data_IF_456096955501
#
_entry.id   IF_456096955501
#
_cell.length_a   1.000
_cell.length_b   1.000
_cell.length_c   1.000
_cell.angle_alpha   90.00
_cell.angle_beta   90.00
_cell.angle_gamma   90.00
#
_symmetry.space_group_name_H-M   'P 1'
#
loop_
_entity.id
_entity.type
_entity.pdbx_description
1 polymer ?
#
# COMPACT_ATOMS: atom_id res chain seq x y z
N UNK A 1 -39.45 -20.21 46.75
CA UNK A 1 -38.62 -20.21 46.21
C UNK A 1 -37.24 -20.99 46.64
N UNK A 2 -36.99 -21.88 45.80
CA UNK A 2 -36.18 -22.59 46.62
C UNK A 2 -34.48 -22.28 46.44
N UNK A 3 -33.75 -21.81 47.46
CA UNK A 3 -32.51 -21.74 47.22
C UNK A 3 -31.61 -22.17 46.42
N UNK A 4 -31.91 -23.42 46.24
CA UNK A 4 -31.26 -23.76 44.91
C UNK A 4 -31.41 -23.83 43.39
N UNK A 5 -32.76 -23.36 43.25
CA UNK A 5 -32.88 -22.30 41.85
C UNK A 5 -32.35 -21.34 41.86
N UNK A 6 -32.27 -19.90 43.22
CA UNK A 6 -31.70 -19.29 43.28
C UNK A 6 -29.99 -19.47 42.93
N UNK A 7 -29.39 -20.42 43.48
CA UNK A 7 -27.83 -20.24 43.40
C UNK A 7 -27.69 -20.98 41.76
N UNK A 8 -28.36 -21.40 41.18
CA UNK A 8 -28.22 -22.04 39.92
C UNK A 8 -28.60 -20.78 38.85
N UNK A 9 -29.45 -19.76 38.80
CA UNK A 9 -30.08 -18.51 38.25
C UNK A 9 -28.52 -18.16 38.28
N UNK A 10 -27.94 -17.64 39.71
CA UNK A 10 -26.86 -17.11 39.69
C UNK A 10 -26.01 -17.12 39.06
N UNK A 11 -25.56 -18.55 39.10
CA UNK A 11 -24.17 -19.05 38.61
C UNK A 11 -24.61 -19.27 36.87
N UNK A 12 -25.10 -19.60 36.65
CA UNK A 12 -25.60 -19.66 34.82
C UNK A 12 -25.59 -17.89 34.50
N UNK A 13 -26.08 -17.22 35.21
CA UNK A 13 -26.00 -15.85 34.51
C UNK A 13 -23.85 -15.66 34.24
N UNK A 14 -23.45 -16.13 35.67
CA UNK A 14 -22.19 -15.38 35.79
C UNK A 14 -21.57 -16.06 34.90
N UNK A 15 -21.64 -17.62 34.16
CA UNK A 15 -20.91 -18.41 33.23
C UNK A 15 -21.44 -17.84 32.24
N UNK A 16 -22.62 -17.22 31.69
CA UNK A 16 -23.20 -16.64 30.51
C UNK A 16 -21.98 -14.82 30.33
N UNK A 17 -22.27 -14.41 31.55
CA UNK A 17 -21.52 -12.93 30.98
C UNK A 17 -20.01 -13.04 31.03
N UNK A 18 -19.46 -13.82 32.01
CA UNK A 18 -17.94 -14.62 31.73
C UNK A 18 -18.17 -15.31 29.76
N UNK A 19 -18.83 -15.87 29.74
CA UNK A 19 -18.69 -16.62 27.95
C UNK A 19 -18.43 -15.37 27.26
N UNK A 20 -19.88 -14.55 27.31
CA UNK A 20 -19.96 -12.86 26.08
C UNK A 20 -18.99 -12.62 26.61
N UNK A 21 -18.67 -11.96 27.83
CA UNK A 21 -16.80 -11.51 27.63
C UNK A 21 -16.03 -11.76 26.95
N UNK A 22 -15.54 -13.12 27.27
CA UNK A 22 -14.54 -14.11 26.33
C UNK A 22 -15.17 -13.69 24.81
N UNK A 23 -16.19 -13.61 24.16
CA UNK A 23 -16.27 -14.06 22.98
C UNK A 23 -16.31 -12.59 22.10
N UNK A 24 -16.75 -11.49 23.08
CA UNK A 24 -16.60 -9.99 22.79
C UNK A 24 -14.80 -9.58 22.80
N UNK A 25 -14.33 -10.11 23.90
CA UNK A 25 -13.23 -9.54 24.09
C UNK A 25 -12.17 -10.32 22.50
N UNK A 26 -12.36 -11.62 21.75
CA UNK A 26 -12.00 -12.07 21.04
C UNK A 26 -12.29 -11.79 19.74
N UNK A 27 -13.63 -10.98 19.80
CA UNK A 27 -13.90 -10.73 18.09
C UNK A 27 -13.19 -8.69 18.76
N UNK A 28 -13.58 -8.51 19.47
CA UNK A 28 -12.55 -7.19 19.59
C UNK A 28 -11.24 -7.02 18.99
N UNK A 29 -10.34 -8.17 19.73
CA UNK A 29 -8.46 -8.11 19.44
C UNK A 29 -8.57 -8.50 17.80
N UNK A 30 -9.36 -9.44 17.26
CA UNK A 30 -9.19 -9.34 15.93
C UNK A 30 -9.53 -8.40 14.95
N UNK A 31 -10.79 -7.67 15.57
CA UNK A 31 -10.64 -6.64 14.55
C UNK A 31 -9.56 -5.52 15.14
N UNK A 32 -9.09 -5.61 16.27
CA UNK A 32 -7.91 -4.44 16.36
C UNK A 32 -6.71 -4.63 15.35
N UNK A 33 -6.81 -6.16 15.54
CA UNK A 33 -5.64 -6.44 14.84
C UNK A 33 -6.01 -6.16 13.06
N UNK A 34 -7.14 -6.81 12.44
CA UNK A 34 -7.60 -6.29 11.14
C UNK A 34 -6.83 -4.93 11.29
N UNK A 35 -7.81 -3.60 11.75
CA UNK A 35 -7.69 -2.41 11.64
C UNK A 35 -6.03 -2.13 11.77
N UNK A 36 -5.35 -2.22 12.16
CA UNK A 36 -3.95 -2.43 12.42
C UNK A 36 -3.54 -3.15 11.52
N UNK A 37 -3.46 -4.22 10.64
CA UNK A 37 -2.90 -4.59 9.03
C UNK A 37 -3.30 -3.10 8.31
N UNK A 38 -4.60 -3.15 8.10
CA UNK A 38 -5.28 -2.57 6.95
C UNK A 38 -4.63 -1.01 7.23
N UNK A 39 -4.58 -0.43 8.04
CA UNK A 39 -3.30 1.11 7.71
C UNK A 39 -2.31 0.95 7.86
N UNK A 40 -1.73 -0.40 7.78
CA UNK A 40 -0.26 -0.97 7.42
C UNK A 40 -0.02 -0.81 6.25
N UNK A 41 -1.62 -1.38 5.68
CA UNK A 41 -1.54 -2.22 4.08
C UNK A 41 -1.37 -0.69 3.21
N UNK A 42 -2.20 0.41 3.93
CA UNK A 42 -2.30 1.78 3.52
C UNK A 42 -1.13 2.27 3.31
N UNK A 43 -0.37 2.42 4.47
CA UNK A 43 0.51 3.59 4.57
C UNK A 43 1.95 2.67 3.67
N UNK A 44 2.17 1.25 3.52
CA UNK A 44 2.90 0.54 2.59
C UNK A 44 2.45 0.93 0.90
N UNK A 45 1.21 1.30 0.86
CA UNK A 45 0.69 1.43 -0.82
C UNK A 45 1.01 3.03 -0.70
N UNK A 46 1.10 3.84 0.09
CA UNK A 46 1.52 5.60 -0.04
C UNK A 46 3.15 5.43 -0.16
N UNK A 47 3.52 4.58 0.29
CA UNK A 47 5.23 4.45 0.14
C UNK A 47 5.36 3.94 -1.20
N UNK A 48 4.78 2.93 -1.48
CA UNK A 48 5.43 1.99 -2.70
C UNK A 48 4.69 3.55 -3.83
N UNK A 49 3.55 4.07 -3.64
CA UNK A 49 3.83 5.31 -5.07
C UNK A 49 4.63 6.11 -4.87
N UNK A 50 4.89 6.29 -3.63
CA UNK A 50 5.81 7.54 -3.85
C UNK A 50 6.90 6.38 -4.22
N UNK A 51 8.07 5.91 -4.26
CA UNK A 51 9.02 4.73 -4.64
C UNK A 51 8.54 4.93 -6.29
N UNK A 52 7.30 4.64 -6.64
CA UNK A 52 6.81 4.20 -8.12
C UNK A 52 7.06 6.12 -8.98
N UNK A 53 6.85 6.64 -8.23
CA UNK A 53 7.00 8.65 -8.74
C UNK A 53 8.62 8.57 -8.96
N UNK A 54 9.25 8.41 -8.08
CA UNK A 54 10.48 8.88 -8.24
C UNK A 54 11.75 7.60 -9.12
N UNK A 55 11.18 5.93 -8.69
CA UNK A 55 11.51 5.32 -9.50
C UNK A 55 11.32 5.44 -11.11
N UNK A 56 10.49 6.26 -11.37
CA UNK A 56 10.08 6.56 -12.80
C UNK A 56 11.17 7.23 -13.44
N UNK A 57 11.99 7.87 -13.04
CA UNK A 57 13.76 8.90 -13.70
C UNK A 57 14.84 7.61 -13.67
N UNK A 58 14.98 6.40 -13.11
CA UNK A 58 15.64 5.83 -13.67
C UNK A 58 15.41 5.11 -14.11
N UNK A 59 13.84 3.90 -14.61
CA UNK A 59 13.76 4.03 -15.94
C UNK A 59 13.46 4.99 -17.40
N UNK A 60 13.32 6.39 -17.02
CA UNK A 60 13.50 7.18 -18.32
C UNK A 60 15.02 7.68 -18.42
N UNK A 61 16.01 7.51 -17.55
CA UNK A 61 17.02 7.85 -18.17
C UNK A 61 18.03 6.95 -18.29
N UNK A 62 17.15 5.32 -17.96
CA UNK A 62 17.85 4.18 -18.68
C UNK A 62 17.47 4.19 -20.45
N UNK A 63 16.16 4.60 -20.99
CA UNK A 63 15.97 4.34 -22.47
C UNK A 63 16.81 5.67 -23.06
N UNK A 64 17.00 6.24 -21.84
CA UNK A 64 17.78 7.93 -22.64
C UNK A 64 19.39 7.53 -22.91
N UNK A 65 19.83 6.72 -21.91
CA UNK A 65 21.50 6.57 -21.82
C UNK A 65 22.20 7.99 -20.64
N UNK A 66 20.90 8.03 -19.83
CA UNK A 66 21.36 9.46 -19.35
C UNK A 66 21.85 8.79 -17.53
N UNK A 67 23.11 9.38 -17.21
CA UNK A 67 23.50 9.48 -15.88
C UNK A 67 21.88 9.41 -14.67
N UNK A 68 21.81 9.20 -13.97
CA UNK A 68 20.50 9.92 -12.79
C UNK A 68 21.21 10.53 -11.70
N UNK A 69 20.53 12.07 -11.62
CA UNK A 69 21.29 12.34 -10.39
C UNK A 69 21.52 11.35 -8.79
N UNK A 70 22.10 11.78 -8.35
CA UNK A 70 22.38 11.38 -7.14
C UNK A 70 21.63 11.60 -6.27
N UNK A 71 20.50 12.93 -5.68
CA UNK A 71 19.61 12.87 -5.47
C UNK A 71 18.59 12.41 -4.77
N UNK A 72 17.85 12.16 -6.91
CA UNK A 72 17.24 10.71 -6.90
C UNK A 72 17.39 9.73 -6.25
N UNK A 73 18.79 9.05 -6.57
CA UNK A 73 19.35 7.40 -5.85
C UNK A 73 19.11 7.62 -5.00
N UNK A 74 19.36 8.60 -3.88
CA UNK A 74 19.41 8.63 -2.66
C UNK A 74 17.54 8.73 -1.83
N UNK A 75 17.00 9.65 -2.48
CA UNK A 75 15.42 9.60 -2.55
C UNK A 75 15.10 7.99 -2.35
N UNK A 76 15.39 7.69 -3.49
CA UNK A 76 14.68 6.19 -3.61
C UNK A 76 14.87 5.06 -2.67
N UNK A 77 16.46 5.14 -2.51
CA UNK A 77 16.93 3.89 -1.33
C UNK A 77 16.12 4.39 -0.02
N UNK A 78 16.24 6.21 0.41
CA UNK A 78 15.24 6.29 1.55
C UNK A 78 13.85 5.38 1.71
N UNK A 79 12.97 6.13 0.42
CA UNK A 79 11.87 5.60 0.56
C UNK A 79 11.99 3.68 0.63
N UNK A 80 12.88 3.22 0.19
CA UNK A 80 12.93 1.68 0.00
C UNK A 80 13.22 0.89 1.39
N UNK A 81 14.29 1.72 1.83
CA UNK A 81 14.61 1.61 3.76
C UNK A 81 13.13 1.87 4.42
N UNK A 82 12.66 2.80 4.19
CA UNK A 82 11.25 3.11 4.95
C UNK A 82 10.21 2.26 4.97
N UNK A 83 9.83 1.34 3.57
CA UNK A 83 9.39 0.42 3.13
C UNK A 83 9.64 -0.59 3.71
N UNK A 84 11.22 -0.74 3.81
CA UNK A 84 11.53 -2.22 4.44
C UNK A 84 11.16 -2.46 6.25
N UNK A 85 11.71 -0.75 6.40
CA UNK A 85 10.82 -0.80 7.99
C UNK A 85 9.55 -1.09 8.15
N UNK A 86 9.00 -0.71 7.59
CA UNK A 86 7.58 -0.81 7.70
C UNK A 86 6.74 -2.35 7.60
N UNK A 87 7.53 -3.12 6.42
CA UNK A 87 7.16 -4.38 6.52
C UNK A 87 7.49 -4.86 7.73
N UNK A 88 8.98 -4.68 8.06
CA UNK A 88 9.22 -5.77 9.54
C UNK A 88 8.45 -5.76 10.75
N UNK A 89 7.60 -4.76 10.56
CA UNK A 89 6.34 -4.62 11.69
C UNK A 89 5.35 -5.19 11.29
N UNK A 90 5.33 -5.57 10.00
CA UNK A 90 3.74 -5.61 9.51
C UNK A 90 3.61 -6.64 8.75
N UNK A 91 4.62 -7.64 9.21
CA UNK A 91 5.07 -9.05 8.07
C UNK A 91 3.43 -9.44 8.00
N UNK A 92 2.57 -9.93 8.33
CA UNK A 92 0.83 -10.38 7.89
C UNK A 92 0.45 -9.56 7.00
N UNK A 93 1.18 -8.49 6.53
CA UNK A 93 0.47 -7.60 5.68
C UNK A 93 0.57 -9.01 3.81
N UNK A 94 -0.98 -9.03 2.75
CA UNK A 94 -0.31 -9.53 2.24
C UNK A 94 0.24 -9.09 0.60
N UNK A 95 0.96 -7.99 0.82
CA UNK A 95 2.06 -7.36 0.23
C UNK A 95 3.20 -7.88 0.38
N UNK A 96 3.45 -7.85 1.62
CA UNK A 96 4.71 -8.12 2.24
C UNK A 96 5.58 -9.12 0.83
N UNK A 97 5.76 -10.45 0.85
CA UNK A 97 6.42 -11.01 -0.57
C UNK A 97 6.57 -9.67 -1.92
N UNK A 98 5.73 -9.33 -2.13
CA UNK A 98 5.75 -8.79 -3.46
C UNK A 98 6.29 -7.44 -3.12
N UNK A 99 5.74 -6.57 -2.50
CA UNK A 99 7.05 -5.63 -1.63
C UNK A 99 8.84 -6.11 -1.74
N UNK A 100 9.05 -6.89 -0.99
CA UNK A 100 10.10 -7.39 -0.64
C UNK A 100 11.07 -7.94 -1.73
N UNK A 101 10.09 -8.44 -3.09
CA UNK A 101 10.77 -8.74 -4.40
C UNK A 101 11.01 -7.09 -5.08
N UNK A 102 9.78 -6.68 -5.24
CA UNK A 102 10.18 -5.22 -5.30
C UNK A 102 11.50 -4.75 -4.62
N UNK A 103 11.80 -4.35 -3.83
CA UNK A 103 13.04 -4.20 -2.91
C UNK A 103 14.66 -4.70 -3.21
N UNK A 104 13.91 -6.06 -2.78
CA UNK A 104 15.82 -6.65 -2.77
C UNK A 104 16.09 -7.83 -4.04
N UNK A 105 15.05 -7.75 -4.82
CA UNK A 105 15.17 -8.79 -6.02
C UNK A 105 16.81 -8.59 -7.23
N UNK A 106 17.37 -9.30 -7.33
CA UNK A 106 17.97 -8.49 -8.11
C UNK A 106 17.96 -9.32 -9.41
N UNK A 107 17.10 -9.88 -9.78
CA UNK A 107 16.76 -10.29 -11.07
C UNK A 107 16.08 -9.33 -12.09
N UNK A 108 15.73 -8.42 -11.69
CA UNK A 108 14.96 -7.59 -12.58
C UNK A 108 16.29 -7.16 -13.63
N UNK A 109 15.95 -6.89 -14.89
CA UNK A 109 17.34 -7.12 -15.78
C UNK A 109 17.10 -5.61 -16.42
N UNK A 110 16.28 -4.52 -15.96
CA UNK A 110 16.16 -3.58 -15.99
C UNK A 110 15.69 -2.22 -15.26
N UNK A 111 15.75 -1.27 -15.01
CA UNK A 111 14.65 -0.43 -14.07
C UNK A 111 13.20 -0.45 -15.09
N UNK A 112 12.87 -0.29 -15.77
CA UNK A 112 11.76 -0.17 -16.46
C UNK A 112 10.61 -1.47 -16.07
N UNK A 113 11.44 -2.57 -15.96
CA UNK A 113 10.64 -4.28 -15.42
C UNK A 113 10.49 -3.90 -13.95
N UNK A 114 11.61 -3.15 -13.15
CA UNK A 114 10.89 -3.28 -12.02
C UNK A 114 9.89 -2.06 -11.25
N UNK A 115 9.89 -1.24 -12.27
CA UNK A 115 8.96 0.00 -12.09
C UNK A 115 7.64 -0.15 -12.80
N UNK A 116 7.47 -1.41 -13.42
CA UNK A 116 6.15 -1.89 -14.23
C UNK A 116 5.54 -2.63 -13.11
N UNK A 117 6.37 -3.16 -12.58
CA UNK A 117 5.59 -4.16 -10.98
C UNK A 117 5.32 -3.61 -10.07
N UNK A 118 6.06 -2.02 -9.66
CA UNK A 118 5.59 -1.18 -9.04
C UNK A 118 3.97 -0.79 -9.75
N UNK A 119 4.23 -0.43 -10.60
CA UNK A 119 2.69 -0.10 -10.86
C UNK A 119 1.68 -1.12 -10.51
N UNK A 120 2.09 -2.09 -11.02
CA UNK A 120 1.14 -3.40 -10.87
C UNK A 120 0.47 -4.00 -9.76
N UNK A 121 1.67 -3.56 -9.11
CA UNK A 121 1.19 -3.94 -7.45
C UNK A 121 0.06 -2.61 -6.79
N UNK A 122 1.03 -1.44 -6.85
CA UNK A 122 -0.16 -0.04 -6.57
C UNK A 122 -1.29 -0.47 -7.02
N UNK A 123 -1.88 -1.07 -8.39
CA UNK A 123 -3.09 -0.61 -8.68
C UNK A 123 -3.80 -1.92 -8.08
N UNK A 124 -3.42 -3.21 -7.77
CA UNK A 124 -3.73 -4.19 -6.40
C UNK A 124 -4.23 -3.77 -5.88
N UNK A 125 -3.44 -2.41 -4.59
CA UNK A 125 -2.37 -2.46 -3.73
C UNK A 125 -4.33 -1.45 -3.55
N UNK A 126 -3.96 -0.33 -4.52
CA UNK A 126 -5.53 0.74 -4.31
C UNK A 126 -6.63 0.50 -4.41
N UNK A 127 -6.82 -0.82 -5.12
CA UNK A 127 -8.23 -1.36 -5.26
C UNK A 127 -8.86 -1.92 -3.71
N UNK A 128 -8.01 -2.28 -2.99
CA UNK A 128 -7.83 -3.26 -1.97
C UNK A 128 -8.18 -1.51 -0.32
N UNK A 129 -6.95 -1.00 -0.59
CA UNK A 129 -6.61 -0.17 0.53
C UNK A 129 -7.56 1.62 0.02
N UNK A 130 -7.94 1.60 -0.94
CA UNK A 130 -7.68 3.17 -1.33
C UNK A 130 -9.44 2.73 -2.83
N UNK A 131 -10.35 1.87 -2.50
CA UNK A 131 -11.43 1.45 -3.97
C UNK A 131 -12.10 3.16 -4.48
N UNK A 132 -12.54 3.44 -3.52
CA UNK A 132 -13.01 5.07 -4.34
C UNK A 132 -11.80 6.15 -5.06
N UNK A 133 -11.03 6.04 -4.15
CA UNK A 133 -9.75 7.11 -4.63
C UNK A 133 -8.82 6.41 -6.05
N UNK A 134 -9.14 5.33 -6.00
CA UNK A 134 -8.99 4.58 -7.05
C UNK A 134 -9.08 4.29 -8.08
N UNK A 135 -10.54 4.52 -7.94
CA UNK A 135 -11.97 4.76 -8.84
C UNK A 135 -11.67 5.65 -9.72
N UNK A 136 -11.73 7.04 -8.71
CA UNK A 136 -11.61 8.31 -9.71
C UNK A 136 -10.04 8.41 -10.35
N UNK A 137 -9.06 8.11 -9.76
CA UNK A 137 -7.82 8.32 -10.14
C UNK A 137 -7.72 7.55 -11.62
N UNK A 138 -8.10 6.30 -11.81
CA UNK A 138 -8.45 5.63 -13.24
C UNK A 138 -9.64 6.25 -14.22
N UNK A 139 -10.53 7.04 -13.73
CA UNK A 139 -11.62 7.69 -14.78
C UNK A 139 -10.14 9.00 -15.28
N UNK A 140 -9.62 9.39 -14.36
CA UNK A 140 -8.85 10.50 -14.67
C UNK A 140 -7.54 10.08 -15.65
N UNK A 141 -7.03 8.87 -15.29
CA UNK A 141 -5.93 8.34 -16.61
C UNK A 141 -6.24 8.13 -17.93
N UNK A 142 -7.78 7.85 -17.77
CA UNK A 142 -8.23 7.70 -18.68
C UNK A 142 -8.81 8.40 -20.00
N UNK A 143 -8.76 9.64 -19.23
CA UNK A 143 -9.19 10.85 -19.50
C UNK A 143 -8.09 11.60 -20.20
N UNK A 144 -6.63 11.46 -19.07
CA UNK A 144 -5.31 11.91 -19.80
C UNK A 144 -4.81 11.41 -20.50
N UNK A 145 -4.87 9.69 -21.47
CA UNK A 145 -4.68 9.49 -22.46
C UNK A 145 -5.38 10.30 -23.66
N UNK A 146 -6.27 10.51 -23.68
CA UNK A 146 -6.73 11.47 -24.70
C UNK A 146 -6.25 13.09 -25.00
N UNK A 147 -5.92 13.59 -23.54
CA UNK A 147 -4.87 14.69 -23.34
C UNK A 147 -3.65 14.57 -23.99
N UNK A 148 -3.11 13.22 -23.66
CA UNK A 148 -1.29 13.27 -24.37
C UNK A 148 -1.63 12.83 -25.78
N UNK A 149 -2.42 12.12 -26.84
CA UNK A 149 -2.47 11.81 -27.91
C UNK A 149 -2.61 13.31 -28.52
N UNK A 150 -2.68 14.52 -27.97
CA UNK A 150 -2.47 15.89 -28.51
C UNK A 150 -1.50 16.24 -28.69
N UNK A 151 -1.01 16.56 -29.94
CA UNK A 151 -0.11 17.65 -30.25
C UNK A 151 0.72 18.55 -29.71
N UNK A 152 1.82 18.83 -28.73
CA UNK A 152 2.53 19.73 -28.32
C UNK A 152 1.77 19.58 -26.81
N UNK A 153 1.64 18.77 -26.77
CA UNK A 153 0.67 18.27 -24.95
C UNK A 153 2.32 18.15 -23.88
N UNK A 154 2.16 19.11 -23.02
CA UNK A 154 3.23 19.21 -21.76
C UNK A 154 2.56 18.56 -20.56
N UNK A 155 2.73 17.69 -19.79
CA UNK A 155 2.05 17.13 -18.56
C UNK A 155 1.99 18.32 -17.70
N UNK A 156 1.32 18.91 -16.92
CA UNK A 156 0.83 20.17 -16.09
C UNK A 156 0.30 18.86 -14.59
N UNK A 157 0.19 18.02 -14.31
CA UNK A 157 -0.39 17.47 -12.95
C UNK A 157 0.76 17.11 -12.23
N UNK A 158 0.65 18.03 -11.40
CA UNK A 158 1.42 17.60 -10.25
C UNK A 158 1.82 16.30 -9.84
N UNK A 159 1.11 15.26 -9.16
CA UNK A 159 0.20 14.02 -8.82
C UNK A 159 1.09 12.87 -9.63
N UNK A 160 1.55 13.44 -11.03
CA UNK A 160 2.52 12.08 -11.87
C UNK A 160 3.58 12.47 -12.23
N UNK A 161 5.02 11.09 -12.08
CA UNK A 161 5.67 11.33 -12.33
C UNK A 161 6.33 12.15 -13.56
N UNK A 162 5.88 12.44 -14.47
CA UNK A 162 5.78 13.08 -15.57
C UNK A 162 5.57 14.73 -15.70
N UNK A 163 5.46 15.25 -13.88
CA UNK A 163 5.42 16.47 -14.25
C UNK A 163 6.35 17.05 -14.12
N UNK A 164 8.03 16.36 -13.67
CA UNK A 164 8.90 17.23 -13.90
C UNK A 164 9.85 16.83 -15.05
N UNK A 165 9.05 16.28 -16.44
CA UNK A 165 9.58 16.37 -17.38
C UNK A 165 9.18 17.35 -18.17
N UNK A 166 10.07 18.93 -17.69
CA UNK A 166 10.47 19.68 -18.39
C UNK A 166 10.84 19.95 -19.71
N UNK A 167 9.92 19.21 -20.32
CA UNK A 167 10.23 19.32 -21.87
C UNK A 167 10.01 20.82 -22.64
#
# INVERSE_FOLDING_TARGET
MDIQSIALGFLSGVLLALIGGLINHKIKTKSEEQKAIEKAEYELFLKLNDLYQWYFWLATNELHKKETDDEIITTIHKIAVDIGQELHKNEDSEFTEQLLRILYDESYETYTQRWKEMSSLSEVMGKKVTPKHHKYLKQLNDSNLTYMAKSGFTPKAPGTSRFRLRV
#
